data_IF_423213896744
#
_entry.id   IF_423213896744
#
_cell.length_a   1.000
_cell.length_b   1.000
_cell.length_c   1.000
_cell.angle_alpha   90.00
_cell.angle_beta   90.00
_cell.angle_gamma   90.00
#
_symmetry.space_group_name_H-M   'P 1'
#
loop_
_entity.id
_entity.type
_entity.pdbx_description
1 polymer ?
#
# COMPACT_ATOMS: atom_id res chain seq x y z
N UNK A 1 -25.54 35.75 39.62
CA UNK A 1 -24.48 36.53 38.18
C UNK A 1 -23.19 36.06 38.13
N UNK A 2 -22.04 36.30 38.83
CA UNK A 2 -20.72 35.99 38.70
C UNK A 2 -20.43 34.46 39.22
N UNK A 3 -21.25 34.43 40.00
CA UNK A 3 -20.87 32.60 40.13
C UNK A 3 -20.91 31.42 38.78
N UNK A 4 -22.23 31.69 38.02
CA UNK A 4 -22.61 31.54 36.98
C UNK A 4 -21.50 31.82 36.04
N UNK A 5 -21.32 32.73 35.83
CA UNK A 5 -19.89 33.05 34.28
C UNK A 5 -18.70 32.19 34.91
N UNK A 6 -17.97 31.97 36.29
CA UNK A 6 -17.28 31.20 36.69
C UNK A 6 -17.23 29.70 36.36
N UNK A 7 -18.64 29.06 36.51
CA UNK A 7 -18.49 27.82 36.22
C UNK A 7 -18.80 27.74 34.74
N UNK A 8 -19.12 28.04 33.71
CA UNK A 8 -19.28 28.20 32.21
C UNK A 8 -17.67 28.82 31.71
N UNK A 9 -16.62 29.14 32.20
CA UNK A 9 -15.23 29.56 31.88
C UNK A 9 -14.31 28.08 32.36
N UNK A 10 -14.78 27.75 33.38
CA UNK A 10 -14.22 26.43 34.27
C UNK A 10 -14.71 25.10 33.16
N UNK A 11 -15.43 25.17 32.66
CA UNK A 11 -16.40 23.88 32.21
C UNK A 11 -15.66 24.29 30.52
N UNK A 12 -15.81 25.52 29.87
CA UNK A 12 -15.18 25.89 28.51
C UNK A 12 -13.64 25.46 28.96
N UNK A 13 -13.13 25.72 29.52
CA UNK A 13 -11.47 25.05 29.24
C UNK A 13 -10.76 24.11 29.62
N UNK A 14 -12.32 22.56 30.42
CA UNK A 14 -11.89 21.44 30.34
C UNK A 14 -11.89 20.79 29.20
N UNK A 15 -12.77 21.42 27.63
CA UNK A 15 -13.12 20.59 26.35
C UNK A 15 -12.25 20.69 25.69
N UNK A 16 -11.36 21.64 25.61
CA UNK A 16 -10.57 21.53 24.83
C UNK A 16 -8.55 20.87 24.48
N UNK A 17 -8.60 20.14 25.50
CA UNK A 17 -7.77 19.47 25.56
C UNK A 17 -7.95 17.86 25.46
N UNK A 18 -8.82 17.34 24.33
CA UNK A 18 -9.09 16.08 23.78
C UNK A 18 -8.31 16.32 22.35
N UNK A 19 -7.17 16.17 22.89
CA UNK A 19 -5.92 15.94 21.96
C UNK A 19 -5.98 14.33 21.64
N UNK A 20 -6.30 13.73 20.40
CA UNK A 20 -6.03 12.11 20.06
C UNK A 20 -4.47 12.25 19.96
N UNK A 21 -4.09 11.62 20.96
CA UNK A 21 -2.60 11.26 21.55
C UNK A 21 -2.16 9.95 19.71
N UNK A 22 -1.74 10.35 18.41
CA UNK A 22 -1.29 10.30 17.54
C UNK A 22 0.43 9.87 17.86
N UNK A 23 0.59 8.01 18.61
CA UNK A 23 2.09 7.28 18.72
C UNK A 23 2.14 7.51 17.56
N UNK A 24 3.03 8.31 16.42
CA UNK A 24 3.60 7.91 15.51
C UNK A 24 4.86 6.62 15.62
N UNK A 25 4.73 5.58 14.56
CA UNK A 25 5.75 4.30 14.34
C UNK A 25 7.35 5.10 14.43
N UNK A 26 8.19 4.62 14.96
CA UNK A 26 9.64 5.02 14.94
C UNK A 26 10.65 3.84 14.56
N UNK A 27 11.32 4.03 14.10
CA UNK A 27 12.05 3.12 12.65
C UNK A 27 11.48 2.20 11.64
N UNK A 28 12.18 1.25 11.49
CA UNK A 28 11.48 0.36 10.13
C UNK A 28 10.15 -0.65 9.98
N UNK A 29 9.49 -0.12 9.60
CA UNK A 29 7.92 -1.19 9.58
C UNK A 29 8.26 -2.42 10.11
N UNK A 30 8.90 -3.11 9.09
CA UNK A 30 9.46 -4.65 9.65
C UNK A 30 10.97 -4.57 9.70
N UNK A 31 11.19 -5.60 10.71
CA UNK A 31 12.63 -6.29 11.06
C UNK A 31 12.82 -7.57 9.48
N UNK A 32 13.43 -7.20 8.25
CA UNK A 32 13.23 -8.28 7.88
C UNK A 32 14.23 -9.17 8.02
N UNK A 33 15.50 -9.18 8.80
CA UNK A 33 17.03 -9.70 8.99
C UNK A 33 16.37 -11.26 9.68
N UNK A 34 15.01 -11.54 9.96
CA UNK A 34 15.24 -13.12 10.44
C UNK A 34 14.62 -13.99 9.90
N UNK A 35 14.93 -13.40 8.42
CA UNK A 35 14.72 -14.66 6.98
C UNK A 35 13.01 -14.44 6.26
N UNK A 36 13.25 -15.46 6.16
CA UNK A 36 11.78 -15.93 4.88
C UNK A 36 10.19 -15.96 5.97
N UNK A 37 9.32 -15.46 5.24
CA UNK A 37 8.35 -15.49 6.12
C UNK A 37 7.89 -17.56 5.90
N UNK A 38 7.29 -17.73 7.00
CA UNK A 38 6.67 -18.82 6.80
C UNK A 38 5.31 -19.21 7.83
N UNK A 39 4.53 -20.08 7.68
CA UNK A 39 3.42 -20.58 8.34
C UNK A 39 3.85 -20.94 9.54
N UNK A 40 3.47 -20.31 10.89
CA UNK A 40 3.99 -21.11 11.95
C UNK A 40 3.24 -22.76 12.38
N UNK A 41 3.72 -22.95 13.19
CA UNK A 41 3.21 -24.52 13.94
C UNK A 41 2.07 -24.92 13.68
N UNK A 42 1.61 -24.51 14.80
CA UNK A 42 -0.02 -24.39 15.08
C UNK A 42 -1.32 -23.23 13.54
N UNK A 43 -0.22 -23.39 12.57
CA UNK A 43 -1.20 -22.67 11.17
C UNK A 43 -2.51 -21.58 11.07
N UNK A 44 -1.90 -20.67 12.30
CA UNK A 44 -2.58 -19.41 12.39
C UNK A 44 -2.17 -18.29 12.07
N UNK A 45 -0.53 -17.92 12.29
CA UNK A 45 -0.02 -17.01 12.01
C UNK A 45 1.23 -16.81 11.27
N UNK A 46 2.16 -15.53 11.17
CA UNK A 46 3.01 -15.64 10.12
C UNK A 46 3.99 -15.45 10.98
N UNK A 47 4.92 -16.36 10.61
CA UNK A 47 6.24 -15.93 11.42
C UNK A 47 7.48 -16.05 10.82
N UNK A 48 8.85 -15.52 10.69
CA UNK A 48 10.05 -15.68 10.16
C UNK A 48 10.92 -17.10 10.22
N UNK A 49 11.64 -17.43 9.72
CA UNK A 49 12.36 -18.82 9.48
C UNK A 49 12.80 -18.56 11.29
N UNK A 50 13.34 -18.09 12.14
CA UNK A 50 13.80 -17.77 13.47
C UNK A 50 12.52 -18.27 14.27
N UNK A 51 11.08 -17.88 13.88
CA UNK A 51 9.71 -18.03 14.36
C UNK A 51 9.41 -16.76 14.81
N UNK A 52 10.45 -15.88 15.11
CA UNK A 52 9.95 -14.51 15.61
C UNK A 52 8.16 -14.07 14.56
N UNK A 53 7.46 -13.48 15.35
CA UNK A 53 6.35 -13.18 14.72
C UNK A 53 6.47 -11.82 13.96
N UNK A 54 5.22 -12.41 12.67
CA UNK A 54 5.64 -11.21 11.96
C UNK A 54 4.17 -10.71 12.13
N UNK A 55 3.50 -9.39 12.20
CA UNK A 55 2.09 -9.00 12.45
C UNK A 55 2.21 -8.16 10.90
N UNK A 56 0.85 -8.69 10.12
CA UNK A 56 0.53 -8.66 9.22
C UNK A 56 -0.58 -7.60 9.38
N UNK A 57 -0.32 -5.93 9.00
CA UNK A 57 -0.96 -4.64 9.17
C UNK A 57 -0.84 -4.73 7.55
N UNK A 58 -2.00 -4.52 7.05
CA UNK A 58 -2.36 -4.15 5.75
C UNK A 58 -2.34 -2.67 4.94
N UNK A 59 -1.99 -2.10 4.55
CA UNK A 59 -2.75 -0.79 3.99
C UNK A 59 -3.06 -1.15 1.89
N UNK A 60 -3.98 -0.76 1.77
CA UNK A 60 -3.99 -1.03 0.34
C UNK A 60 -4.01 0.16 -0.41
N UNK A 61 -2.79 -0.12 -1.29
CA UNK A 61 -2.17 1.04 -2.18
C UNK A 61 -2.38 0.49 -3.80
N UNK A 62 -3.80 0.23 -4.38
CA UNK A 62 -3.62 -0.30 -5.25
C UNK A 62 -2.96 0.24 -6.76
N UNK A 63 -3.34 1.38 -6.96
CA UNK A 63 -2.49 2.13 -8.06
C UNK A 63 -1.23 3.11 -7.63
N UNK A 64 -0.69 2.55 -6.82
CA UNK A 64 0.68 2.74 -6.21
C UNK A 64 1.44 2.99 -7.46
N UNK A 65 2.09 1.68 -8.51
CA UNK A 65 2.74 2.02 -9.24
C UNK A 65 2.26 2.79 -10.46
N UNK A 66 0.80 2.77 -10.81
CA UNK A 66 0.50 3.91 -11.97
C UNK A 66 0.15 4.64 -11.88
N UNK A 67 -0.23 5.55 -10.78
CA UNK A 67 -0.52 6.91 -10.65
C UNK A 67 0.53 7.71 -10.05
N UNK A 68 1.33 6.91 -8.93
CA UNK A 68 1.84 8.54 -8.24
C UNK A 68 3.48 8.30 -8.98
N UNK A 69 4.59 9.12 -9.34
CA UNK A 69 5.26 9.66 -8.86
C UNK A 69 6.56 9.30 -8.10
N UNK A 70 7.59 8.85 -8.27
CA UNK A 70 8.68 8.71 -7.31
C UNK A 70 8.25 9.50 -5.77
N UNK A 71 8.11 10.82 -5.75
CA UNK A 71 8.35 11.56 -4.64
C UNK A 71 6.92 11.14 -3.73
N UNK A 72 6.03 11.46 -4.62
CA UNK A 72 4.56 10.55 -4.09
C UNK A 72 4.18 9.42 -3.93
N UNK A 73 5.19 8.47 -4.31
CA UNK A 73 5.66 7.37 -3.75
C UNK A 73 6.43 7.15 -2.13
N UNK A 74 7.64 8.15 -2.40
CA UNK A 74 8.45 7.93 -0.44
C UNK A 74 7.57 8.47 0.34
N UNK A 75 6.82 9.97 -0.25
CA UNK A 75 5.64 9.94 0.72
C UNK A 75 4.46 9.36 1.32
N UNK A 76 3.79 8.47 0.35
CA UNK A 76 3.14 7.70 0.59
C UNK A 76 4.00 6.44 1.90
N UNK A 77 4.70 5.80 1.41
CA UNK A 77 5.57 5.20 1.94
C UNK A 77 5.69 5.09 3.20
N UNK A 78 6.41 6.49 3.52
CA UNK A 78 6.43 7.31 4.83
C UNK A 78 5.53 7.41 5.83
N UNK A 79 4.46 8.21 4.85
CA UNK A 79 2.96 8.01 5.80
C UNK A 79 2.85 6.57 6.08
N UNK A 80 2.89 5.37 5.40
CA UNK A 80 2.71 4.37 6.27
C UNK A 80 3.73 3.14 7.13
N UNK A 81 4.72 4.19 6.79
CA UNK A 81 6.08 3.55 7.68
C UNK A 81 5.63 4.11 9.05
N UNK A 82 5.24 5.80 9.36
CA UNK A 82 4.66 6.39 10.79
C UNK A 82 3.62 5.64 10.82
N UNK A 83 2.85 5.33 10.89
CA UNK A 83 1.42 4.51 10.96
C UNK A 83 1.60 3.08 11.28
N UNK A 84 2.58 2.58 11.44
CA UNK A 84 3.27 1.21 11.42
C UNK A 84 2.76 0.15 10.39
N UNK A 85 2.32 0.44 9.43
CA UNK A 85 1.78 -0.51 8.49
C UNK A 85 3.16 -1.63 7.76
N UNK A 86 2.87 -2.62 7.91
CA UNK A 86 3.98 -3.24 7.62
C UNK A 86 3.76 -4.55 6.11
N UNK A 87 2.43 -4.00 5.48
CA UNK A 87 2.08 -4.43 4.29
C UNK A 87 1.76 -3.31 3.35
N UNK A 88 2.16 -3.16 1.91
CA UNK A 88 1.47 -2.93 1.14
C UNK A 88 0.94 -3.29 -0.02
N UNK A 89 -0.30 -3.57 -0.23
CA UNK A 89 -1.03 -4.07 -1.17
C UNK A 89 -1.07 -3.51 -2.78
N UNK A 90 -1.03 -3.84 -3.52
CA UNK A 90 -0.64 -2.73 -4.86
C UNK A 90 -0.80 -3.82 -6.50
N UNK A 91 -1.46 -3.07 -6.99
CA UNK A 91 -1.52 -3.86 -8.18
C UNK A 91 -0.36 -4.17 -9.00
N UNK A 92 0.36 -4.98 -10.08
CA UNK A 92 1.31 -4.88 -10.35
C UNK A 92 1.33 -4.39 -11.91
N UNK A 93 -0.06 -4.92 -12.52
CA UNK A 93 -0.16 -4.35 -13.66
C UNK A 93 -1.61 -3.96 -13.65
N UNK A 94 -1.51 -2.36 -14.42
CA UNK A 94 -3.39 -2.08 -14.09
C UNK A 94 -4.23 -2.38 -14.86
N UNK A 95 -5.60 -2.11 -14.22
CA UNK A 95 -6.55 -2.76 -14.63
C UNK A 95 -7.02 -1.72 -15.53
N UNK A 96 -7.85 -1.62 -16.45
CA UNK A 96 -8.71 -0.53 -17.08
C UNK A 96 -7.75 -0.22 -18.46
N UNK A 97 -7.58 -0.45 -19.19
CA UNK A 97 -6.45 -0.02 -20.34
C UNK A 97 -4.92 0.23 -19.78
N UNK A 98 -4.68 0.09 -18.95
CA UNK A 98 -3.36 0.35 -17.93
C UNK A 98 -2.33 0.10 -18.37
N UNK A 99 -2.27 -0.90 -19.42
CA UNK A 99 -1.32 -1.01 -19.26
C UNK A 99 -0.86 -0.98 -21.02
N UNK A 100 -1.52 -0.09 -21.36
CA UNK A 100 -1.22 0.78 -22.44
C UNK A 100 -0.92 2.41 -22.16
N UNK A 101 -1.92 3.02 -21.34
CA UNK A 101 -1.39 3.83 -20.19
C UNK A 101 0.30 3.91 -19.56
N UNK A 102 0.33 4.76 -20.32
CA UNK A 102 1.76 5.40 -19.37
C UNK A 102 1.71 6.01 -17.78
N UNK A 103 2.32 5.33 -16.77
CA UNK A 103 2.60 5.86 -15.70
C UNK A 103 2.91 7.25 -15.42
N UNK A 104 3.19 7.84 -14.39
CA UNK A 104 3.77 8.94 -14.11
C UNK A 104 4.50 9.73 -15.03
N UNK A 105 5.98 8.58 -15.17
CA UNK A 105 7.20 8.89 -15.80
C UNK A 105 6.90 8.84 -17.19
N UNK A 106 5.38 8.23 -17.64
CA UNK A 106 5.74 8.23 -19.07
C UNK A 106 6.07 6.83 -19.48
N UNK A 107 6.32 5.69 -18.56
CA UNK A 107 7.03 4.23 -18.78
C UNK A 107 5.88 3.25 -18.93
N UNK A 108 5.45 2.30 -19.65
CA UNK A 108 4.69 1.45 -20.15
C UNK A 108 5.12 0.09 -18.95
N UNK A 109 4.37 -0.66 -18.47
CA UNK A 109 4.51 -1.77 -17.41
C UNK A 109 5.18 -3.29 -18.57
N UNK A 110 4.43 -2.63 -19.59
CA UNK A 110 5.43 -4.05 -20.94
C UNK A 110 5.96 -3.12 -21.99
N UNK A 111 7.11 -3.89 -22.47
CA UNK A 111 8.13 -3.50 -23.16
C UNK A 111 7.62 -3.96 -25.07
N UNK A 112 6.90 -5.04 -24.76
CA UNK A 112 6.09 -5.92 -26.39
C UNK A 112 4.92 -6.16 -25.58
N UNK A 113 3.62 -5.56 -25.68
CA UNK A 113 2.59 -5.95 -25.55
C UNK A 113 2.48 -7.02 -27.09
N UNK A 114 2.11 -8.54 -27.15
CA UNK A 114 1.21 -8.82 -28.16
C UNK A 114 0.53 -8.18 -28.31
N UNK A 115 0.46 -7.11 -29.77
CA UNK A 115 -0.45 -6.68 -30.55
C UNK A 115 -1.17 -7.71 -31.31
N UNK A 116 -1.91 -8.96 -31.02
CA UNK A 116 -3.02 -9.20 -31.87
C UNK A 116 -3.80 -7.98 -32.93
N UNK A 117 -3.02 -7.26 -33.81
CA UNK A 117 -3.37 -6.18 -34.27
C UNK A 117 -3.42 -6.21 -35.68
N UNK A 118 -4.24 -6.56 -36.19
CA UNK A 118 -3.98 -7.22 -38.12
C UNK A 118 -4.11 -8.82 -38.41
N UNK A 119 -4.41 -9.10 -39.58
CA UNK A 119 -4.60 -10.66 -39.51
C UNK A 119 -3.24 -11.49 -39.22
N UNK A 120 -2.96 -12.37 -38.33
CA UNK A 120 -1.78 -13.14 -38.48
C UNK A 120 -0.51 -12.76 -38.68
N UNK A 121 0.33 -12.49 -37.00
CA UNK A 121 1.19 -12.47 -36.59
C UNK A 121 1.39 -12.88 -35.34
N UNK A 122 0.95 -13.64 -34.87
CA UNK A 122 1.21 -14.20 -33.56
C UNK A 122 2.70 -14.39 -33.06
N UNK A 123 3.46 -13.53 -32.54
CA UNK A 123 4.85 -13.95 -32.01
C UNK A 123 5.17 -14.80 -31.38
N UNK A 124 5.79 -16.03 -32.20
CA UNK A 124 5.93 -16.91 -31.22
C UNK A 124 5.38 -18.56 -32.42
N UNK A 125 5.45 -19.76 -32.46
CA UNK A 125 4.92 -20.83 -33.20
C UNK A 125 3.52 -21.25 -32.98
N UNK A 126 2.86 -20.32 -31.66
CA UNK A 126 1.64 -20.48 -30.94
C UNK A 126 0.48 -20.27 -32.05
N UNK A 127 -0.67 -20.57 -32.55
CA UNK A 127 -1.44 -19.89 -33.73
C UNK A 127 -2.35 -19.57 -32.78
N UNK A 128 -2.94 -18.24 -33.44
CA UNK A 128 -3.84 -17.23 -32.62
C UNK A 128 -4.91 -17.79 -32.46
N UNK A 129 -5.50 -17.72 -31.07
CA UNK A 129 -7.03 -18.37 -31.10
C UNK A 129 -8.16 -17.76 -32.14
N UNK A 130 -9.25 -18.70 -32.31
CA UNK A 130 -10.23 -18.34 -33.13
C UNK A 130 -11.29 -17.12 -32.71
N UNK A 131 -11.56 -16.03 -33.46
CA UNK A 131 -12.67 -15.10 -33.01
C UNK A 131 -14.11 -15.54 -32.83
N UNK A 132 -14.73 -15.39 -31.62
CA UNK A 132 -15.90 -15.68 -31.10
C UNK A 132 -17.05 -15.36 -32.08
#
# INVERSE_FOLDING_TARGET
MKRIISLLIGVSTFCFTLQSQESPWKGLSADLSHGKLKISENKRFLVFEDNTPFFYLGDTGWELFHRLNKEETEKYLETRRTQGFTVIQAVALAELDGLNTPDSEGNRPLIDLVRCSGPARCMGSDPCPPPY
#
